data_IF_614764535600
#
_entry.id   IF_614764535600
#
_cell.length_a   1.000
_cell.length_b   1.000
_cell.length_c   1.000
_cell.angle_alpha   90.00
_cell.angle_beta   90.00
_cell.angle_gamma   90.00
#
_symmetry.space_group_name_H-M   'P 1'
#
loop_
_entity.id
_entity.type
_entity.pdbx_description
1 polymer ?
#
# COMPACT_ATOMS: atom_id res chain seq x y z
N UNK A 1 -6.64 24.12 -49.81
CA UNK A 1 -6.26 23.29 -48.41
C UNK A 1 -6.44 23.87 -46.95
N UNK A 2 -6.39 24.85 -46.99
CA UNK A 2 -6.17 25.65 -45.61
C UNK A 2 -7.72 25.73 -45.28
N UNK A 3 -8.30 26.21 -46.00
CA UNK A 3 -10.05 26.11 -45.14
C UNK A 3 -10.56 24.34 -44.78
N UNK A 4 -9.85 23.25 -45.35
CA UNK A 4 -10.46 21.94 -45.19
C UNK A 4 -10.27 21.75 -43.58
N UNK A 5 -8.62 22.54 -43.54
CA UNK A 5 -8.16 22.03 -42.26
C UNK A 5 -8.38 22.98 -41.24
N UNK A 6 -8.60 23.86 -41.60
CA UNK A 6 -9.07 25.19 -40.44
C UNK A 6 -10.73 24.77 -39.74
N UNK A 7 -11.79 23.80 -40.82
CA UNK A 7 -12.96 23.47 -40.48
C UNK A 7 -12.77 22.20 -39.40
N UNK A 8 -12.07 21.23 -40.27
CA UNK A 8 -11.00 20.30 -39.03
C UNK A 8 -10.86 20.66 -37.58
N UNK A 9 -10.52 21.78 -37.57
CA UNK A 9 -9.53 22.11 -36.40
C UNK A 9 -10.56 22.27 -35.55
N UNK A 10 -11.94 23.65 -36.07
CA UNK A 10 -12.97 23.74 -35.29
C UNK A 10 -13.83 22.75 -34.99
N UNK A 11 -13.89 21.44 -35.59
CA UNK A 11 -14.82 20.74 -35.72
C UNK A 11 -14.23 19.86 -34.40
N UNK A 12 -12.72 19.47 -34.14
CA UNK A 12 -12.14 18.73 -33.50
C UNK A 12 -12.42 19.83 -31.76
N UNK A 13 -12.11 21.07 -32.26
CA UNK A 13 -12.33 21.89 -31.00
C UNK A 13 -13.56 21.76 -30.19
N UNK A 14 -14.97 21.81 -31.10
CA UNK A 14 -16.10 22.11 -30.79
C UNK A 14 -16.64 20.54 -30.40
N UNK A 15 -15.93 19.63 -30.39
CA UNK A 15 -15.83 17.90 -29.98
C UNK A 15 -15.49 17.84 -28.49
N UNK A 16 -14.55 18.51 -28.44
CA UNK A 16 -13.80 18.67 -26.88
C UNK A 16 -14.53 19.61 -26.08
N UNK A 17 -15.33 20.47 -26.28
CA UNK A 17 -16.12 21.37 -25.21
C UNK A 17 -17.30 20.49 -25.03
N UNK A 18 -18.01 19.40 -25.63
CA UNK A 18 -19.23 18.87 -25.73
C UNK A 18 -19.13 17.79 -24.81
N UNK A 19 -17.88 17.39 -24.39
CA UNK A 19 -17.97 16.66 -22.69
C UNK A 19 -18.26 16.86 -21.77
N UNK A 20 -19.51 16.20 -21.66
CA UNK A 20 -20.36 16.73 -20.26
C UNK A 20 -19.76 15.32 -19.50
N UNK A 21 -18.69 15.50 -18.45
CA UNK A 21 -18.20 14.56 -17.70
C UNK A 21 -19.22 14.18 -16.71
N UNK A 22 -20.51 14.74 -16.42
CA UNK A 22 -21.64 13.68 -15.42
C UNK A 22 -22.88 13.52 -15.94
N UNK A 23 -22.61 12.90 -17.21
CA UNK A 23 -23.92 12.70 -18.12
C UNK A 23 -24.43 11.45 -18.09
N UNK A 24 -23.85 10.49 -17.25
CA UNK A 24 -24.07 8.84 -17.10
C UNK A 24 -24.28 9.10 -15.07
N UNK A 25 -23.85 10.58 -14.78
CA UNK A 25 -23.96 10.78 -13.26
C UNK A 25 -25.48 10.31 -12.67
N UNK A 26 -25.77 9.18 -11.75
CA UNK A 26 -27.57 9.23 -11.42
C UNK A 26 -27.48 10.83 -10.86
N UNK A 27 -28.76 10.81 -10.65
CA UNK A 27 -29.14 11.70 -9.72
C UNK A 27 -29.28 11.84 -8.62
N UNK A 28 -28.93 12.75 -7.81
CA UNK A 28 -28.80 12.61 -6.11
C UNK A 28 -26.92 12.09 -5.66
N UNK A 29 -26.56 11.82 -7.22
CA UNK A 29 -25.00 10.95 -7.05
C UNK A 29 -23.92 11.77 -7.84
N UNK A 30 -22.68 11.93 -6.90
CA UNK A 30 -21.79 12.83 -7.35
C UNK A 30 -20.10 11.98 -8.08
N UNK A 31 -20.10 12.78 -9.52
CA UNK A 31 -19.05 11.95 -10.01
C UNK A 31 -17.76 11.97 -9.04
N UNK A 32 -16.85 11.42 -8.92
CA UNK A 32 -15.32 11.43 -8.02
C UNK A 32 -14.37 11.92 -9.32
N UNK A 33 -14.45 13.51 -8.94
CA UNK A 33 -13.65 14.15 -9.95
C UNK A 33 -12.00 14.13 -9.70
N UNK A 34 -11.83 14.81 -8.29
CA UNK A 34 -10.21 14.43 -7.77
C UNK A 34 -10.30 13.78 -6.60
N UNK A 35 -9.07 13.37 -6.00
CA UNK A 35 -8.45 12.98 -4.90
C UNK A 35 -7.11 13.32 -4.78
N UNK A 36 -7.01 14.46 -3.71
CA UNK A 36 -6.10 14.73 -3.36
C UNK A 36 -5.09 14.08 -2.15
N UNK A 37 -3.65 13.89 -1.81
CA UNK A 37 -2.94 13.26 -0.64
C UNK A 37 -1.87 14.72 0.12
N UNK A 38 -2.03 15.05 1.33
CA UNK A 38 -1.12 15.86 1.93
C UNK A 38 -0.66 14.79 3.22
N UNK A 39 0.28 15.03 3.07
CA UNK A 39 1.00 14.31 4.01
C UNK A 39 2.27 15.45 5.10
N UNK A 40 2.39 16.04 6.21
CA UNK A 40 3.36 16.46 6.53
C UNK A 40 4.66 16.08 6.82
N UNK A 41 5.14 15.15 6.44
CA UNK A 41 6.41 13.99 6.51
C UNK A 41 6.81 13.98 4.93
N UNK A 42 7.54 14.73 4.63
CA UNK A 42 8.53 14.71 3.15
C UNK A 42 8.95 13.58 2.74
N UNK A 43 9.05 12.64 3.34
CA UNK A 43 9.62 10.68 2.85
C UNK A 43 8.20 10.27 2.57
N UNK A 44 7.21 10.78 2.67
CA UNK A 44 5.85 10.00 2.42
C UNK A 44 5.22 10.51 1.00
N UNK A 45 5.42 10.15 0.01
CA UNK A 45 4.93 10.45 -1.43
C UNK A 45 3.35 10.48 -1.16
N UNK A 46 2.57 11.06 -2.18
CA UNK A 46 1.38 10.78 -2.62
C UNK A 46 1.14 9.38 -3.37
N UNK A 47 2.09 9.46 -4.30
CA UNK A 47 2.27 7.71 -5.21
C UNK A 47 2.36 6.97 -3.88
N UNK A 48 3.05 6.65 -2.78
CA UNK A 48 3.23 5.79 -2.11
C UNK A 48 1.71 5.31 -0.90
N UNK A 49 0.91 6.52 -1.48
CA UNK A 49 -0.18 6.04 -0.54
C UNK A 49 -1.41 6.04 -1.77
N UNK A 50 -1.33 6.09 -3.15
CA UNK A 50 -2.67 5.55 -3.82
C UNK A 50 -3.08 4.74 -3.69
N UNK A 51 -2.16 3.55 -3.27
CA UNK A 51 -2.42 2.29 -3.65
C UNK A 51 -3.33 1.49 -2.03
N UNK A 52 -3.80 2.48 -1.29
CA UNK A 52 -4.13 2.93 -0.20
C UNK A 52 -5.79 3.17 -0.72
N UNK A 53 -5.69 3.80 -1.47
CA UNK A 53 -7.37 4.34 -1.88
C UNK A 53 -8.38 3.02 -1.76
N UNK A 54 -9.43 3.19 -1.30
CA UNK A 54 -10.70 2.36 -1.56
C UNK A 54 -11.48 2.78 -2.83
N UNK A 55 -10.91 3.90 -3.27
CA UNK A 55 -11.75 4.58 -4.29
C UNK A 55 -11.10 5.90 -5.50
N UNK A 56 -10.55 5.93 -6.50
CA UNK A 56 -9.57 6.20 -7.63
C UNK A 56 -10.54 7.03 -8.44
N UNK A 57 -10.28 7.78 -8.64
CA UNK A 57 -11.16 9.05 -9.60
C UNK A 57 -11.04 8.41 -11.46
N UNK A 58 -11.78 8.54 -12.27
CA UNK A 58 -11.25 8.13 -13.70
C UNK A 58 -9.88 8.86 -14.02
N UNK A 59 -9.20 7.93 -14.64
CA UNK A 59 -7.81 8.65 -15.32
C UNK A 59 -7.66 9.22 -16.21
N UNK A 60 -7.09 10.53 -16.07
CA UNK A 60 -6.56 12.04 -17.06
C UNK A 60 -5.88 11.92 -17.73
N UNK A 61 -5.55 12.11 -19.00
CA UNK A 61 -4.68 12.22 -19.76
C UNK A 61 -4.45 13.57 -19.52
N UNK A 62 -2.88 13.92 -19.35
CA UNK A 62 -2.22 15.24 -19.48
C UNK A 62 -3.32 15.83 -18.12
N UNK A 63 -3.52 15.32 -16.87
CA UNK A 63 -4.14 15.91 -16.04
C UNK A 63 -5.26 16.42 -15.75
N UNK A 64 -5.81 16.48 -17.33
CA UNK A 64 -6.93 17.74 -18.24
C UNK A 64 -8.59 17.07 -18.55
N UNK A 65 -7.84 16.18 -19.06
CA UNK A 65 -9.14 15.69 -19.62
C UNK A 65 -9.07 14.11 -19.88
N UNK A 66 -10.45 13.37 -19.13
CA UNK A 66 -10.35 12.16 -19.02
C UNK A 66 -10.89 11.18 -19.81
N UNK A 67 -10.07 11.44 -21.27
CA UNK A 67 -10.36 10.68 -22.35
C UNK A 67 -11.28 9.38 -22.48
N UNK A 68 -11.07 8.26 -21.40
CA UNK A 68 -11.77 7.13 -21.34
C UNK A 68 -13.04 7.37 -21.14
N UNK A 69 -13.21 8.28 -20.05
CA UNK A 69 -15.12 8.54 -19.19
C UNK A 69 -15.44 9.79 -20.48
N UNK A 70 -14.55 9.98 -21.39
CA UNK A 70 -15.07 10.96 -22.46
C UNK A 70 -15.62 10.01 -23.56
N UNK A 71 -15.14 9.11 -23.76
CA UNK A 71 -15.49 8.00 -25.04
C UNK A 71 -16.76 7.35 -24.57
N UNK A 72 -16.99 7.15 -22.85
CA UNK A 72 -17.99 6.82 -22.70
C UNK A 72 -19.50 7.43 -22.45
N UNK A 73 -18.88 9.28 -22.42
CA UNK A 73 -20.03 9.99 -22.23
C UNK A 73 -20.47 10.09 -23.84
N UNK A 74 -20.01 9.94 -24.64
CA UNK A 74 -20.06 10.00 -26.72
C UNK A 74 -21.24 8.98 -26.89
N UNK A 75 -21.46 7.85 -25.80
CA UNK A 75 -22.24 6.86 -25.98
C UNK A 75 -23.78 7.23 -25.98
N UNK A 76 -24.46 6.68 -27.11
CA UNK A 76 -26.28 7.09 -26.61
C UNK A 76 -26.82 6.22 -25.64
N UNK A 77 -27.73 6.37 -25.32
CA UNK A 77 -28.43 5.24 -24.96
C UNK A 77 -29.26 4.53 -24.78
N UNK A 78 -29.18 3.79 -26.13
CA UNK A 78 -29.52 2.95 -26.72
C UNK A 78 -28.58 2.05 -26.95
N UNK A 79 -28.49 1.17 -26.18
CA UNK A 79 -27.36 -0.19 -26.68
C UNK A 79 -27.56 -1.16 -27.90
N UNK A 80 -28.43 -1.13 -28.26
CA UNK A 80 -28.97 -1.82 -29.77
C UNK A 80 -28.11 -1.66 -30.64
N UNK A 81 -27.62 -0.57 -30.64
CA UNK A 81 -26.41 0.45 -31.88
C UNK A 81 -25.20 -0.16 -31.56
N UNK A 82 -24.77 -0.63 -32.61
CA UNK A 82 -23.05 -1.45 -32.29
C UNK A 82 -22.36 -0.20 -31.62
N UNK A 83 -22.40 1.00 -32.37
CA UNK A 83 -21.17 2.39 -31.65
C UNK A 83 -21.67 2.78 -30.39
N UNK A 84 -22.95 2.51 -29.75
CA UNK A 84 -22.97 2.82 -28.46
C UNK A 84 -22.22 1.43 -27.97
N UNK A 85 -22.82 0.66 -28.40
CA UNK A 85 -21.59 -0.66 -27.46
C UNK A 85 -20.03 -0.65 -27.29
N UNK A 86 -19.67 -0.15 -29.02
CA UNK A 86 -18.41 -0.16 -28.58
C UNK A 86 -17.76 0.78 -28.21
N UNK A 87 -18.35 2.16 -28.04
CA UNK A 87 -17.99 3.54 -27.33
C UNK A 87 -17.87 3.05 -25.26
N UNK A 88 -19.06 2.27 -25.50
CA UNK A 88 -18.78 1.91 -23.84
C UNK A 88 -18.24 0.89 -23.34
N UNK A 89 -17.75 -0.32 -24.12
CA UNK A 89 -16.71 -1.19 -24.09
C UNK A 89 -15.10 -0.22 -23.97
N UNK A 90 -15.30 0.68 -24.73
CA UNK A 90 -13.62 1.22 -25.15
C UNK A 90 -13.49 2.17 -24.21
N UNK A 91 -14.98 2.92 -23.50
CA UNK A 91 -14.35 3.92 -22.27
C UNK A 91 -15.10 3.14 -20.88
N UNK A 92 -14.45 4.08 -20.15
CA UNK A 92 -14.83 3.97 -18.67
C UNK A 92 -16.21 4.51 -18.15
N UNK A 93 -17.23 3.90 -17.10
CA UNK A 93 -18.01 4.16 -16.65
C UNK A 93 -17.53 5.10 -15.58
N UNK A 94 -18.42 6.37 -15.22
CA UNK A 94 -17.77 7.52 -14.29
C UNK A 94 -17.86 6.84 -13.12
N UNK A 95 -17.20 6.71 -12.18
CA UNK A 95 -16.87 6.61 -11.01
C UNK A 95 -17.56 7.55 -9.88
N UNK A 96 -18.66 6.97 -9.05
CA UNK A 96 -19.16 7.91 -8.21
C UNK A 96 -18.81 7.66 -7.17
N UNK A 97 -19.23 9.47 -6.32
CA UNK A 97 -18.32 9.36 -4.91
C UNK A 97 -19.19 8.64 -3.91
N UNK A 98 -17.91 7.61 -2.67
CA UNK A 98 -19.12 6.96 -2.11
C UNK A 98 -17.76 7.41 -0.93
N UNK A 99 -18.83 7.89 0.30
CA UNK A 99 -18.31 8.27 1.29
C UNK A 99 -17.68 7.09 2.34
N UNK A 100 -18.65 6.06 2.17
CA UNK A 100 -18.07 4.79 3.11
C UNK A 100 -16.76 4.37 2.39
N UNK A 101 -16.32 4.57 1.26
CA UNK A 101 -14.74 4.18 0.56
C UNK A 101 -13.87 5.57 1.01
N UNK A 102 -14.60 6.85 1.38
CA UNK A 102 -13.42 7.83 1.79
C UNK A 102 -12.83 7.74 3.27
N UNK A 103 -13.88 6.98 4.47
CA UNK A 103 -13.74 6.14 5.16
C UNK A 103 -12.63 5.16 5.37
N UNK A 104 -12.90 4.34 4.44
CA UNK A 104 -12.39 2.77 4.36
C UNK A 104 -10.94 3.48 3.89
N UNK A 105 -10.31 4.59 3.22
CA UNK A 105 -9.23 4.68 2.98
C UNK A 105 -8.17 5.64 3.86
N UNK A 106 -9.11 6.46 5.01
CA UNK A 106 -8.68 6.65 5.87
C UNK A 106 -8.28 5.83 6.95
N UNK A 107 -8.69 4.66 6.83
CA UNK A 107 -8.72 3.40 7.73
C UNK A 107 -7.07 3.13 7.14
N UNK A 108 -6.96 2.64 6.09
CA UNK A 108 -5.83 2.09 5.16
C UNK A 108 -4.59 3.14 5.42
N UNK A 109 -5.00 4.32 5.55
CA UNK A 109 -3.68 5.54 5.83
C UNK A 109 -3.40 5.81 7.00
N UNK A 110 -4.21 4.98 8.04
CA UNK A 110 -4.12 5.34 9.54
C UNK A 110 -2.69 3.71 9.77
N UNK A 111 -3.30 2.70 9.33
CA UNK A 111 -3.09 1.73 9.25
C UNK A 111 -1.38 1.45 8.45
N UNK A 112 -1.02 2.26 7.44
CA UNK A 112 0.07 2.28 6.55
C UNK A 112 0.64 3.44 7.56
N UNK A 113 0.42 4.20 8.19
CA UNK A 113 1.44 5.23 9.16
C UNK A 113 1.71 4.36 10.44
N UNK A 114 0.77 4.12 10.99
CA UNK A 114 1.22 2.69 12.11
C UNK A 114 2.36 1.57 11.90
N UNK A 115 2.13 1.57 10.45
CA UNK A 115 3.21 0.29 10.11
C UNK A 115 4.53 0.82 10.14
N UNK A 116 4.24 2.08 9.58
CA UNK A 116 5.52 3.08 9.38
C UNK A 116 6.11 3.96 10.73
N UNK A 117 5.46 3.36 12.31
CA UNK A 117 5.84 3.89 12.73
C UNK A 117 4.98 4.75 14.01
N UNK A 118 4.20 5.43 13.30
CA UNK A 118 3.66 6.74 13.54
C UNK A 118 2.11 6.27 14.21
N UNK A 119 1.96 5.83 15.15
CA UNK A 119 1.00 5.05 16.03
C UNK A 119 -0.28 6.58 16.02
N UNK A 120 0.09 7.48 16.75
CA UNK A 120 -0.49 8.58 16.50
C UNK A 120 -0.92 9.58 15.81
N UNK A 121 -0.75 8.99 14.62
CA UNK A 121 -1.50 9.95 13.12
C UNK A 121 -2.30 9.77 13.13
N UNK A 122 -2.74 11.44 12.73
CA UNK A 122 -4.37 11.61 12.53
C UNK A 122 -4.89 11.65 10.99
N UNK A 123 -5.36 11.32 10.94
CA UNK A 123 -5.93 11.33 8.84
C UNK A 123 -7.38 11.85 9.36
N UNK A 124 -7.73 13.05 8.38
CA UNK A 124 -8.33 13.78 8.39
C UNK A 124 -9.06 14.18 6.50
N UNK A 125 -10.23 12.96 6.32
CA UNK A 125 -11.10 13.99 4.94
C UNK A 125 -11.60 14.94 4.44
N UNK A 126 -11.63 16.06 3.83
CA UNK A 126 -12.45 16.75 3.02
C UNK A 126 -13.08 16.29 2.53
N UNK A 127 -14.76 16.93 1.75
CA UNK A 127 -15.28 16.70 0.71
C UNK A 127 -15.70 17.86 -0.09
N UNK A 128 -15.28 18.09 -1.37
CA UNK A 128 -15.73 19.50 -1.83
C UNK A 128 -16.77 18.89 -3.13
N UNK A 129 -18.04 19.43 -3.15
CA UNK A 129 -19.47 19.23 -3.77
C UNK A 129 -19.07 20.50 -4.77
N UNK A 130 -19.35 20.67 -5.81
CA UNK A 130 -19.49 21.66 -7.50
C UNK A 130 -19.70 21.16 -8.54
N UNK A 131 -20.91 21.31 -9.30
CA UNK A 131 -21.18 20.84 -10.43
C UNK A 131 -21.81 19.75 -10.52
N UNK A 132 -22.08 19.11 -9.88
CA UNK A 132 -22.16 17.55 -9.42
C UNK A 132 -20.75 16.50 -9.67
N UNK A 133 -19.97 17.04 -9.16
CA UNK A 133 -18.68 16.39 -9.35
C UNK A 133 -18.22 16.54 -7.13
N UNK A 134 -17.31 15.63 -7.06
CA UNK A 134 -16.97 15.61 -5.40
C UNK A 134 -15.53 15.80 -5.81
N UNK A 135 -14.47 16.57 -5.27
CA UNK A 135 -13.19 16.54 -4.57
C UNK A 135 -12.89 15.83 -3.09
N UNK A 136 -12.12 14.95 -3.26
CA UNK A 136 -11.89 14.73 -1.75
C UNK A 136 -10.71 14.87 -1.60
N UNK A 137 -10.31 15.37 -0.53
CA UNK A 137 -9.10 15.30 -0.37
C UNK A 137 -8.55 15.03 1.50
N UNK A 138 -7.25 14.83 1.60
CA UNK A 138 -7.07 13.75 2.43
C UNK A 138 -5.63 14.57 3.18
N UNK A 139 -5.87 14.77 4.65
CA UNK A 139 -4.48 15.53 5.35
C UNK A 139 -4.10 14.60 6.66
N UNK A 140 -2.89 13.80 6.25
CA UNK A 140 -2.20 13.39 7.33
C UNK A 140 -1.21 14.23 8.13
N UNK A 141 -2.01 13.91 9.59
CA UNK A 141 -0.55 14.45 10.30
C UNK A 141 -0.07 13.67 11.20
N UNK A 142 1.34 13.30 11.08
CA UNK A 142 2.23 12.13 11.50
C UNK A 142 2.24 11.72 12.97
N UNK A 143 2.38 12.97 13.75
CA UNK A 143 2.62 13.33 14.94
C UNK A 143 4.16 12.80 15.26
N UNK A 144 4.35 12.05 16.41
CA UNK A 144 5.90 11.85 16.95
C UNK A 144 5.89 10.42 16.51
N UNK A 145 6.61 10.06 15.93
CA UNK A 145 7.16 8.71 15.10
C UNK A 145 7.73 8.06 16.63
N UNK A 146 7.04 6.47 17.28
CA UNK A 146 8.11 5.35 17.80
C UNK A 146 9.26 5.28 16.82
N UNK A 147 10.50 4.89 17.92
CA UNK A 147 11.53 4.68 17.55
C UNK A 147 12.12 3.32 17.70
N UNK A 148 12.91 2.54 17.72
CA UNK A 148 13.92 1.16 18.45
C UNK A 148 14.32 1.30 19.29
N UNK A 149 13.93 0.86 20.53
CA UNK A 149 14.82 0.81 22.11
C UNK A 149 15.77 -0.04 22.39
N UNK A 150 15.78 -0.75 23.22
CA UNK A 150 16.45 -2.13 23.33
C UNK A 150 16.13 -2.93 22.40
N UNK A 151 16.91 -3.82 21.94
CA UNK A 151 16.91 -5.09 21.08
C UNK A 151 17.42 -6.02 21.82
N UNK A 152 16.60 -7.01 21.97
CA UNK A 152 17.35 -8.45 22.60
C UNK A 152 16.96 -9.38 21.57
N UNK A 153 17.41 -10.45 22.30
CA UNK A 153 17.21 -12.05 21.38
C UNK A 153 16.80 -13.46 22.19
N UNK A 154 16.06 -13.97 21.62
CA UNK A 154 15.72 -15.38 22.45
C UNK A 154 15.76 -16.26 21.62
N UNK A 155 16.76 -17.02 21.86
CA UNK A 155 17.26 -18.36 21.27
C UNK A 155 17.59 -19.39 22.13
N UNK A 156 17.26 -20.35 21.65
CA UNK A 156 17.18 -21.78 22.26
C UNK A 156 18.54 -22.17 21.86
N UNK A 157 19.30 -22.59 21.05
CA UNK A 157 20.28 -22.90 20.16
C UNK A 157 21.39 -21.79 19.74
N UNK A 158 22.49 -22.37 20.89
CA UNK A 158 23.55 -21.68 21.19
C UNK A 158 24.32 -21.42 19.48
N UNK A 159 24.62 -22.00 18.58
CA UNK A 159 24.56 -22.01 17.48
C UNK A 159 24.56 -21.34 16.73
N UNK A 160 23.17 -21.11 16.73
CA UNK A 160 22.29 -19.73 16.11
C UNK A 160 22.63 -18.81 16.43
N UNK A 161 22.57 -18.83 17.91
CA UNK A 161 22.90 -17.78 18.84
C UNK A 161 24.20 -16.96 18.30
N UNK A 162 25.22 -17.60 18.56
CA UNK A 162 27.17 -16.99 17.90
C UNK A 162 26.80 -17.29 16.89
N UNK A 163 26.22 -17.50 15.46
CA UNK A 163 25.64 -16.91 14.16
C UNK A 163 25.30 -15.33 13.98
N UNK A 164 24.48 -15.11 14.86
CA UNK A 164 23.59 -14.10 14.79
C UNK A 164 24.12 -12.76 15.59
N UNK A 165 24.45 -12.86 16.59
CA UNK A 165 25.29 -12.19 17.30
C UNK A 165 27.04 -11.76 16.74
N UNK A 166 27.28 -12.29 15.57
CA UNK A 166 28.67 -12.70 14.53
C UNK A 166 28.18 -11.87 13.78
N UNK A 167 26.92 -11.51 13.37
CA UNK A 167 26.24 -10.71 12.34
C UNK A 167 25.85 -9.50 12.47
N UNK A 168 25.41 -9.31 13.99
CA UNK A 168 24.81 -7.92 14.21
C UNK A 168 25.36 -6.44 13.23
N UNK A 169 26.32 -6.29 12.86
CA UNK A 169 27.26 -5.23 11.79
C UNK A 169 26.01 -5.21 10.35
N UNK A 170 25.74 -6.21 10.18
CA UNK A 170 24.87 -6.23 9.03
C UNK A 170 23.26 -6.30 9.42
N UNK A 171 22.89 -5.97 10.65
CA UNK A 171 21.40 -5.73 11.41
C UNK A 171 21.02 -4.93 10.30
N UNK A 172 19.68 -4.71 9.85
CA UNK A 172 19.03 -3.63 9.52
C UNK A 172 18.10 -2.86 10.05
N UNK A 173 17.76 -3.74 11.51
CA UNK A 173 17.32 -2.90 12.79
C UNK A 173 17.96 -2.61 13.79
N UNK A 174 18.26 -1.14 13.81
CA UNK A 174 19.26 -0.89 15.10
C UNK A 174 18.54 0.14 16.14
N UNK A 175 19.12 -0.01 17.25
CA UNK A 175 18.75 0.94 17.85
C UNK A 175 18.14 2.20 17.63
N UNK A 176 17.53 3.40 18.14
CA UNK A 176 17.03 4.67 17.29
C UNK A 176 16.92 4.52 16.33
N UNK A 177 16.47 3.72 15.24
CA UNK A 177 16.14 3.49 14.08
C UNK A 177 14.36 3.60 14.56
N UNK A 178 13.23 4.07 13.30
CA UNK A 178 12.32 4.24 13.23
C UNK A 178 12.00 3.44 13.43
N UNK A 179 10.85 2.91 14.17
CA UNK A 179 9.87 1.41 13.78
C UNK A 179 9.39 1.54 12.75
N UNK A 180 9.56 0.45 11.60
CA UNK A 180 8.94 0.34 10.39
C UNK A 180 8.93 -1.87 10.43
N UNK A 181 7.36 -1.67 10.37
CA UNK A 181 7.45 -3.26 9.64
C UNK A 181 8.17 -3.73 8.42
N UNK A 182 8.17 -3.13 7.86
CA UNK A 182 8.92 -3.84 6.27
C UNK A 182 10.45 -3.34 6.71
N UNK A 183 10.96 -3.14 7.92
CA UNK A 183 12.45 -3.21 7.99
C UNK A 183 12.48 -4.54 9.15
N UNK A 184 11.17 -4.61 9.74
CA UNK A 184 11.23 -6.14 10.64
C UNK A 184 10.87 -7.46 9.50
N UNK A 185 10.47 -6.69 8.51
CA UNK A 185 10.24 -7.98 7.46
C UNK A 185 11.46 -8.40 6.94
N UNK A 186 12.08 -7.69 6.48
CA UNK A 186 13.43 -7.65 5.63
C UNK A 186 14.15 -8.21 6.48
N UNK A 187 14.96 -7.44 8.09
CA UNK A 187 15.61 -8.64 9.12
C UNK A 187 15.38 -9.86 9.07
N UNK A 188 13.75 -10.39 9.22
CA UNK A 188 13.38 -11.38 9.17
C UNK A 188 13.94 -12.35 7.78
N UNK A 189 14.20 -11.92 6.54
CA UNK A 189 14.55 -12.54 5.07
C UNK A 189 15.89 -12.39 5.64
N UNK A 190 16.53 -11.72 6.23
CA UNK A 190 18.43 -11.35 6.19
C UNK A 190 18.43 -12.60 6.97
N UNK A 191 17.89 -12.96 8.50
CA UNK A 191 18.55 -13.52 9.11
C UNK A 191 18.07 -15.02 8.62
N UNK A 192 16.93 -15.13 7.39
CA UNK A 192 16.57 -16.37 7.47
C UNK A 192 17.79 -16.77 6.05
N UNK A 193 18.25 -16.17 5.16
CA UNK A 193 19.23 -15.91 4.41
C UNK A 193 20.70 -16.68 4.88
N UNK A 194 21.02 -15.75 6.28
CA UNK A 194 22.46 -15.53 6.89
C UNK A 194 22.40 -17.25 7.38
N UNK A 195 21.41 -17.65 8.55
CA UNK A 195 21.45 -19.24 8.48
C UNK A 195 21.39 -19.89 7.32
N UNK A 196 20.67 -20.07 6.28
CA UNK A 196 21.10 -20.73 5.36
C UNK A 196 21.97 -21.09 5.23
N UNK A 197 22.76 -19.72 4.36
CA UNK A 197 24.57 -19.70 4.10
C UNK A 197 25.08 -20.43 5.04
N UNK A 198 24.94 -20.52 6.32
CA UNK A 198 25.43 -21.24 7.33
C UNK A 198 24.92 -22.59 7.60
N UNK A 199 24.37 -23.45 6.68
CA UNK A 199 23.91 -24.78 6.29
C UNK A 199 22.77 -25.38 7.02
N UNK A 200 21.69 -24.38 7.79
CA UNK A 200 20.42 -24.46 8.28
C UNK A 200 19.34 -24.26 7.05
N UNK A 201 19.55 -25.53 6.24
CA UNK A 201 18.58 -25.18 4.92
C UNK A 201 16.75 -24.99 4.76
N UNK A 202 16.74 -25.45 5.84
CA UNK A 202 15.25 -25.95 5.73
C UNK A 202 14.71 -24.63 6.80
N UNK A 203 16.03 -23.74 6.91
CA UNK A 203 15.38 -22.31 7.88
C UNK A 203 14.42 -21.42 6.85
N UNK A 204 13.24 -20.26 7.55
CA UNK A 204 12.77 -19.80 6.55
C UNK A 204 12.48 -18.89 7.57
N UNK A 205 12.11 -17.89 7.26
CA UNK A 205 11.71 -15.78 7.87
C UNK A 205 10.59 -16.12 8.88
N UNK A 206 9.83 -17.46 8.88
CA UNK A 206 8.74 -18.05 9.38
C UNK A 206 9.25 -18.00 10.75
N UNK A 207 10.00 -18.96 10.51
CA UNK A 207 10.80 -18.96 12.49
C UNK A 207 11.13 -17.48 13.03
N UNK A 208 11.28 -16.37 12.70
CA UNK A 208 11.97 -15.49 13.32
C UNK A 208 10.67 -14.46 13.54
N UNK A 209 10.51 -14.39 14.92
CA UNK A 209 9.51 -13.27 15.19
C UNK A 209 9.72 -12.46 16.32
N UNK A 210 8.71 -11.42 16.39
CA UNK A 210 9.32 -10.19 17.28
C UNK A 210 8.12 -10.16 18.34
N UNK A 211 8.38 -9.63 19.55
CA UNK A 211 7.53 -9.52 20.87
C UNK A 211 8.07 -7.55 20.78
N UNK A 212 7.31 -6.62 20.06
CA UNK A 212 6.86 -5.46 20.53
C UNK A 212 6.80 -4.67 21.98
N UNK A 213 7.69 -4.07 23.08
CA UNK A 213 6.67 -3.73 23.73
C UNK A 213 6.68 -2.09 24.12
N UNK A 214 6.16 -1.63 23.62
CA UNK A 214 5.99 0.10 23.68
C UNK A 214 5.29 0.30 25.50
N UNK A 215 5.04 -0.34 26.10
CA UNK A 215 4.71 0.91 27.70
C UNK A 215 5.39 1.56 28.19
N UNK A 216 6.54 2.11 27.72
CA UNK A 216 7.20 3.06 27.76
C UNK A 216 6.96 4.13 27.18
N UNK A 217 6.47 5.45 28.23
CA UNK A 217 6.02 6.57 27.66
C UNK A 217 6.90 7.53 27.18
N UNK A 218 8.31 6.92 26.39
CA UNK A 218 9.15 7.73 25.46
C UNK A 218 8.86 7.70 23.96
N UNK A 219 7.71 7.17 23.32
CA UNK A 219 7.87 6.94 22.22
C UNK A 219 8.69 6.07 21.46
N UNK A 220 9.59 4.81 22.58
CA UNK A 220 10.31 4.16 21.78
C UNK A 220 9.47 2.66 22.42
N UNK A 221 9.81 1.67 21.42
CA UNK A 221 9.53 0.05 21.27
C UNK A 221 11.15 -0.51 21.40
N UNK A 222 10.95 -1.50 22.77
CA UNK A 222 11.52 -2.12 22.77
C UNK A 222 11.09 -3.52 22.06
N UNK A 223 12.34 -4.35 21.41
CA UNK A 223 12.20 -5.40 20.62
C UNK A 223 12.52 -6.91 21.50
N UNK A 224 11.93 -7.56 21.48
CA UNK A 224 12.33 -9.02 21.19
C UNK A 224 12.23 -10.34 20.50
N UNK A 225 13.51 -10.47 19.80
CA UNK A 225 13.66 -11.52 18.56
C UNK A 225 13.76 -12.53 18.76
N UNK A 226 12.59 -13.35 18.75
CA UNK A 226 12.75 -14.80 18.59
C UNK A 226 13.18 -15.83 18.05
N UNK A 227 14.13 -16.61 17.79
CA UNK A 227 13.86 -17.80 16.71
C UNK A 227 12.86 -19.12 17.21
N UNK A 228 12.04 -19.17 16.56
CA UNK A 228 10.93 -20.28 17.38
C UNK A 228 12.00 -21.85 16.55
N UNK A 229 11.32 -22.45 17.04
CA UNK A 229 11.76 -24.42 16.88
C UNK A 229 11.04 -24.45 15.29
N UNK A 230 11.18 -25.55 14.94
CA UNK A 230 10.77 -26.17 13.82
C UNK A 230 9.50 -26.85 14.33
N UNK A 231 8.29 -26.97 13.45
CA UNK A 231 7.30 -27.99 13.99
C UNK A 231 7.39 -29.05 12.81
N UNK A 232 7.40 -29.96 13.64
CA UNK A 232 7.19 -31.67 12.73
C UNK A 232 5.89 -32.32 13.62
N UNK A 233 5.22 -33.34 12.42
CA UNK A 233 4.25 -33.98 13.03
C UNK A 233 4.78 -35.28 13.76
N UNK A 234 4.32 -35.39 14.58
CA UNK A 234 4.53 -36.39 15.17
C UNK A 234 4.12 -37.85 15.23
N UNK A 235 3.80 -38.71 16.58
CA UNK A 235 2.94 -39.73 16.25
C UNK A 235 1.45 -39.48 17.02
N UNK A 236 0.37 -40.24 16.13
CA UNK A 236 -1.25 -39.17 16.44
C UNK A 236 -0.98 -38.06 15.91
N UNK A 237 -0.72 -37.34 15.19
CA UNK A 237 -1.13 -36.13 14.88
C UNK A 237 -0.58 -35.21 16.21
N UNK A 238 0.44 -35.41 16.82
CA UNK A 238 0.92 -34.58 17.60
C UNK A 238 1.86 -33.42 17.41
N UNK A 239 1.85 -32.47 17.59
CA UNK A 239 2.75 -31.26 17.67
C UNK A 239 4.08 -31.12 18.08
N UNK A 240 5.35 -31.84 16.85
CA UNK A 240 6.63 -31.93 18.28
C UNK A 240 7.36 -30.67 17.70
N UNK A 241 7.94 -29.74 18.68
CA UNK A 241 8.87 -28.74 18.47
C UNK A 241 10.34 -29.29 18.61
N UNK A 242 10.60 -29.36 17.68
CA UNK A 242 12.75 -29.95 17.44
C UNK A 242 13.41 -28.48 16.80
N UNK A 243 14.61 -28.69 17.44
CA UNK A 243 15.72 -27.60 17.04
C UNK A 243 15.59 -28.18 15.40
N UNK A 244 16.34 -26.48 14.92
CA UNK A 244 17.08 -26.58 13.58
C UNK A 244 17.88 -27.10 12.86
N UNK A 245 18.62 -28.33 12.26
CA UNK A 245 19.62 -29.13 12.09
C UNK A 245 20.05 -28.40 10.75
N UNK A 246 21.62 -28.49 11.28
CA UNK A 246 22.51 -28.25 9.81
C UNK A 246 21.99 -29.29 9.15
N UNK A 247 22.69 -28.64 8.19
CA UNK A 247 22.99 -29.93 6.72
C UNK A 247 24.20 -29.43 6.32
N UNK A 248 24.83 -30.69 5.91
CA UNK A 248 26.26 -30.75 5.14
C UNK A 248 26.26 -31.28 3.81
N UNK A 249 26.88 -31.01 2.48
CA UNK A 249 26.60 -31.74 1.06
C UNK A 249 27.58 -32.55 1.65
N UNK A 250 27.48 -33.84 1.42
CA UNK A 250 28.79 -34.93 1.55
C UNK A 250 29.12 -35.24 -0.15
N UNK A 251 28.64 -35.23 -1.45
CA UNK A 251 29.20 -35.27 -2.59
C UNK A 251 28.24 -34.74 -3.46
N UNK A 252 28.70 -33.97 -4.63
CA UNK A 252 27.87 -33.60 -5.71
C UNK A 252 28.38 -34.02 -6.79
#
# INVERSE_FOLDING_TARGET
MRSKLFNISFLVITLLTACNSTKYVPNNKYLLDQVHIKSDLKNVKEVDLIGYLRQTPNTKMFEAINFNLGLYNLSGKDTTLWINRFLKNIGNPPVIYDSTLVTLSEKEFKKYMTNKGYENAEIKSSVTFKKKKARVQYEIISNEPYKIGNISYKIDNDTIRGLLFADTTNAIIKKNNLFDIDQLERERIRIAENLRNHGYFLFNKEYVTYLADSSKLNHQIDLTIYIRKMQKTGPKNTVLRVSHERYKIQSV
#
